data_IF_113320969913
#
_entry.id   IF_113320969913
#
_cell.length_a   1.000
_cell.length_b   1.000
_cell.length_c   1.000
_cell.angle_alpha   90.00
_cell.angle_beta   90.00
_cell.angle_gamma   90.00
#
_symmetry.space_group_name_H-M   'P 1'
#
loop_
_entity.id
_entity.type
_entity.pdbx_description
1 polymer ?
#
# COMPACT_ATOMS: atom_id res chain seq x y z
N UNK A 1 17.34 -6.52 -6.43
CA UNK A 1 15.79 -6.67 -7.01
C UNK A 1 14.53 -7.01 -6.63
N UNK A 2 13.36 -6.62 -7.04
CA UNK A 2 12.25 -7.43 -6.15
C UNK A 2 12.36 -8.54 -6.90
N UNK A 3 11.48 -9.38 -5.89
CA UNK A 3 11.36 -11.11 -6.58
C UNK A 3 10.07 -10.89 -7.22
N UNK A 4 10.06 -11.52 -8.46
CA UNK A 4 8.97 -11.84 -9.41
C UNK A 4 8.36 -12.86 -8.68
N UNK A 5 7.17 -13.05 -7.88
CA UNK A 5 6.30 -14.19 -7.75
C UNK A 5 5.79 -15.06 -8.80
N UNK A 6 5.86 -16.46 -8.61
CA UNK A 6 5.16 -17.01 -9.44
C UNK A 6 4.84 -18.36 -8.48
N UNK A 7 2.99 -18.38 -9.50
CA UNK A 7 2.09 -19.55 -8.92
C UNK A 7 2.00 -20.42 -9.95
N UNK A 8 1.50 -21.77 -9.62
CA UNK A 8 0.96 -22.65 -10.60
C UNK A 8 -0.74 -23.00 -10.53
N UNK A 9 -1.32 -22.00 -9.80
CA UNK A 9 -2.69 -22.72 -9.49
C UNK A 9 -3.46 -21.32 -9.86
N UNK A 10 -4.79 -22.00 -9.62
CA UNK A 10 -6.07 -20.75 -10.23
C UNK A 10 -5.71 -19.25 -8.60
N UNK A 11 -5.82 -18.38 -9.38
CA UNK A 11 -5.92 -16.66 -9.61
C UNK A 11 -7.37 -16.12 -8.72
N UNK A 12 -7.42 -15.97 -7.98
CA UNK A 12 -7.82 -15.03 -6.55
C UNK A 12 -7.95 -13.25 -7.46
N UNK A 13 -8.37 -12.44 -8.54
CA UNK A 13 -8.18 -11.74 -8.61
C UNK A 13 -8.05 -10.43 -7.87
N UNK A 14 -7.16 -9.58 -8.25
CA UNK A 14 -7.05 -8.13 -7.58
C UNK A 14 -8.29 -7.36 -8.84
N UNK A 15 -9.29 -6.79 -9.20
CA UNK A 15 -9.86 -6.14 -9.65
C UNK A 15 -9.67 -4.29 -9.79
N UNK A 16 -9.52 -3.75 -9.16
CA UNK A 16 -9.11 -2.69 -9.12
C UNK A 16 -8.04 -2.42 -7.69
N UNK A 17 -7.12 -1.38 -8.00
CA UNK A 17 -6.49 -0.56 -6.96
C UNK A 17 -5.89 0.41 -6.91
N UNK A 18 -6.57 1.94 -6.22
CA UNK A 18 -6.68 3.04 -6.25
C UNK A 18 -5.48 3.71 -4.87
N UNK A 19 -4.71 4.17 -5.03
CA UNK A 19 -3.95 4.70 -4.25
C UNK A 19 -3.05 6.11 -4.84
N UNK A 20 -3.10 7.42 -4.26
CA UNK A 20 -1.78 8.53 -4.70
C UNK A 20 -2.32 8.87 -6.05
N UNK A 21 -3.62 8.83 -6.29
CA UNK A 21 -3.68 8.80 -7.95
C UNK A 21 -3.77 7.85 -8.75
N UNK A 22 -3.68 7.16 -8.49
CA UNK A 22 -3.50 5.98 -9.50
C UNK A 22 -4.59 5.52 -9.15
N UNK A 23 -5.14 5.10 -10.16
CA UNK A 23 -6.67 4.36 -10.22
C UNK A 23 -6.74 3.12 -11.71
N UNK A 24 -5.89 1.62 -11.03
CA UNK A 24 -6.29 0.86 -12.05
C UNK A 24 -7.20 -0.23 -11.63
N UNK A 25 -7.54 -0.67 -13.35
CA UNK A 25 -8.68 -1.98 -13.32
C UNK A 25 -7.72 -2.46 -14.26
N UNK A 26 -7.93 -3.55 -13.20
CA UNK A 26 -6.87 -4.85 -14.25
C UNK A 26 -8.23 -6.07 -14.30
N UNK A 27 -7.84 -6.20 -15.31
CA UNK A 27 -8.94 -7.74 -16.11
C UNK A 27 -8.28 -8.87 -15.20
N UNK A 28 -9.02 -9.28 -14.72
CA UNK A 28 -8.85 -10.79 -13.98
C UNK A 28 -9.97 -11.79 -14.10
N UNK A 29 -9.48 -12.93 -14.24
CA UNK A 29 -10.69 -13.78 -14.49
C UNK A 29 -10.46 -15.15 -13.22
N UNK A 30 -11.05 -15.18 -12.92
CA UNK A 30 -10.86 -16.61 -11.57
C UNK A 30 -10.08 -17.82 -12.09
N UNK A 31 -10.16 -17.86 -12.98
CA UNK A 31 -9.17 -19.37 -13.45
C UNK A 31 -8.10 -19.11 -14.52
N UNK A 32 -7.64 -18.16 -14.51
CA UNK A 32 -7.09 -18.07 -16.00
C UNK A 32 -6.50 -16.54 -16.51
N UNK A 33 -6.18 -15.98 -15.20
CA UNK A 33 -5.08 -15.00 -15.25
C UNK A 33 -3.68 -14.98 -14.73
N UNK A 34 -2.90 -14.13 -14.96
CA UNK A 34 -1.72 -14.26 -14.39
C UNK A 34 -1.33 -13.82 -13.11
N UNK A 35 -0.98 -14.80 -11.83
CA UNK A 35 -0.71 -14.67 -11.10
C UNK A 35 -0.15 -13.28 -10.28
N UNK A 36 0.99 -13.10 -11.29
CA UNK A 36 1.47 -11.81 -10.92
C UNK A 36 1.42 -10.64 -12.26
N UNK A 37 1.20 -9.50 -11.94
CA UNK A 37 1.06 -8.17 -12.86
C UNK A 37 1.95 -7.28 -12.98
N UNK A 38 2.78 -6.76 -13.42
CA UNK A 38 3.66 -5.55 -13.26
C UNK A 38 2.98 -4.40 -13.86
N UNK A 39 2.74 -3.49 -13.31
CA UNK A 39 2.23 -2.10 -13.44
C UNK A 39 3.06 -1.26 -12.60
N UNK A 40 4.02 -1.73 -12.73
CA UNK A 40 5.10 -0.54 -11.96
C UNK A 40 5.44 0.92 -12.95
N UNK A 41 4.87 0.51 -14.33
CA UNK A 41 4.60 1.87 -15.24
C UNK A 41 3.33 3.68 -14.99
N UNK A 42 2.72 2.24 -14.39
CA UNK A 42 1.35 3.44 -13.42
C UNK A 42 1.85 3.64 -11.91
N UNK A 43 1.92 5.56 -11.46
CA UNK A 43 2.92 5.63 -10.31
C UNK A 43 1.99 7.29 -10.28
N UNK A 44 2.12 7.09 -8.38
CA UNK A 44 1.45 8.16 -8.16
C UNK A 44 2.17 8.62 -7.33
N UNK A 45 1.83 10.08 -6.72
CA UNK A 45 2.92 10.80 -6.04
C UNK A 45 2.28 10.94 -4.12
N UNK A 46 3.16 10.75 -3.63
CA UNK A 46 2.86 10.78 -2.27
C UNK A 46 3.80 12.00 -1.45
N UNK A 47 3.65 12.24 -0.08
CA UNK A 47 4.79 13.19 0.82
C UNK A 47 5.11 12.54 1.43
N UNK A 48 6.28 12.59 1.83
CA UNK A 48 6.51 11.57 3.70
C UNK A 48 5.79 12.53 4.84
N UNK A 49 5.57 11.52 5.68
CA UNK A 49 5.02 12.06 6.87
C UNK A 49 3.06 12.56 6.19
N UNK A 50 2.56 12.30 5.44
CA UNK A 50 1.08 12.24 4.86
C UNK A 50 0.72 11.19 5.13
N UNK A 51 -0.87 11.08 4.94
CA UNK A 51 -1.24 9.96 4.74
C UNK A 51 -2.55 10.02 3.72
N UNK A 52 -2.48 8.53 3.21
CA UNK A 52 -3.12 8.46 1.92
C UNK A 52 -4.27 7.42 1.77
N UNK A 53 -5.32 7.06 1.78
CA UNK A 53 -5.90 6.22 1.55
C UNK A 53 -5.72 5.28 0.37
N UNK A 54 -5.58 3.99 0.86
CA UNK A 54 -5.41 2.72 -0.19
C UNK A 54 -6.88 2.35 -0.72
N UNK A 55 -7.36 1.80 -1.65
CA UNK A 55 -8.50 0.74 -1.44
C UNK A 55 -8.30 -0.28 -2.74
N UNK A 56 -8.57 -1.29 -2.21
CA UNK A 56 -8.36 -2.62 -3.21
C UNK A 56 -9.80 -3.66 -3.24
N UNK A 57 -10.17 -3.85 -4.51
CA UNK A 57 -11.33 -4.47 -4.50
C UNK A 57 -10.70 -5.78 -5.03
N UNK A 58 -10.70 -6.75 -4.70
CA UNK A 58 -10.68 -8.11 -5.46
C UNK A 58 -11.97 -9.23 -5.30
N UNK A 59 -11.83 -10.18 -6.10
CA UNK A 59 -12.58 -11.16 -6.37
C UNK A 59 -12.20 -12.74 -5.60
N UNK A 60 -13.37 -13.51 -5.22
CA UNK A 60 -13.04 -14.55 -4.62
C UNK A 60 -13.57 -15.69 -4.86
N UNK A 61 -13.48 -16.53 -4.83
CA UNK A 61 -14.28 -17.81 -5.01
C UNK A 61 -15.99 -17.39 -4.39
N UNK A 62 -15.84 -17.08 -3.69
CA UNK A 62 -17.09 -17.21 -2.68
C UNK A 62 -17.24 -18.49 -1.89
N UNK A 63 -17.92 -18.74 -1.00
CA UNK A 63 -18.47 -19.44 -0.24
C UNK A 63 -17.55 -19.41 0.76
N UNK A 64 -17.17 -21.10 1.65
CA UNK A 64 -16.13 -21.19 2.91
C UNK A 64 -15.15 -20.71 2.78
N UNK A 65 -14.36 -20.27 1.54
CA UNK A 65 -13.54 -19.98 1.64
C UNK A 65 -12.65 -18.74 2.05
N UNK A 66 -11.95 -18.09 3.07
CA UNK A 66 -11.37 -16.93 3.33
C UNK A 66 -10.17 -16.52 2.74
N UNK A 67 -10.26 -15.17 1.84
CA UNK A 67 -9.41 -14.60 1.38
C UNK A 67 -9.10 -13.50 2.30
N UNK A 68 -7.72 -13.08 2.19
CA UNK A 68 -6.55 -12.13 2.68
C UNK A 68 -6.22 -11.00 1.49
N UNK A 69 -6.47 -9.79 1.94
CA UNK A 69 -5.86 -8.97 1.46
C UNK A 69 -4.57 -7.92 2.22
N UNK A 70 -3.43 -8.01 1.61
CA UNK A 70 -2.32 -7.04 2.05
C UNK A 70 -1.95 -6.65 0.91
N UNK A 71 -0.87 -5.51 2.01
CA UNK A 71 0.13 -4.18 0.67
C UNK A 71 0.65 -4.32 1.92
N UNK A 72 2.57 -4.13 0.85
CA UNK A 72 3.67 -4.08 0.90
C UNK A 72 4.48 -3.04 0.30
N UNK A 73 5.05 -2.02 0.93
CA UNK A 73 5.94 -1.25 0.38
C UNK A 73 7.20 -1.21 0.64
N UNK A 74 8.16 -0.95 -0.62
CA UNK A 74 9.15 -1.32 -0.25
C UNK A 74 10.25 0.57 0.13
N UNK A 75 10.31 1.08 1.72
CA UNK A 75 10.18 2.34 1.66
C UNK A 75 11.57 2.31 1.39
N UNK A 76 12.65 1.79 1.76
CA UNK A 76 14.34 1.60 1.78
C UNK A 76 14.63 1.66 0.29
N UNK A 77 13.85 1.05 -0.52
CA UNK A 77 14.15 0.84 -2.20
C UNK A 77 14.86 0.09 -2.18
N UNK A 78 15.21 -1.01 -1.25
CA UNK A 78 16.31 -2.39 -2.06
C UNK A 78 15.73 -2.77 -2.40
N UNK A 79 14.54 -3.19 -2.61
CA UNK A 79 13.94 -4.50 -3.55
C UNK A 79 13.44 -5.72 -2.90
N UNK A 80 13.62 -5.07 -1.28
CA UNK A 80 12.96 -6.62 -0.16
C UNK A 80 11.60 -5.84 0.16
N UNK A 81 10.50 -6.67 0.28
CA UNK A 81 9.44 -6.18 0.94
C UNK A 81 9.21 -6.78 2.14
N UNK A 82 10.04 -7.54 3.14
CA UNK A 82 9.68 -8.10 3.80
C UNK A 82 10.32 -7.79 5.12
N UNK A 83 11.25 -6.21 4.63
CA UNK A 83 12.04 -5.86 5.85
C UNK A 83 11.34 -4.55 5.92
N UNK A 84 10.64 -4.05 5.65
CA UNK A 84 10.06 -2.11 5.87
C UNK A 84 8.51 -2.02 6.57
N UNK A 85 8.60 -3.04 7.77
CA UNK A 85 7.56 -3.04 8.33
C UNK A 85 6.35 -3.39 8.59
N UNK A 86 5.67 -4.47 6.49
CA UNK A 86 4.68 -4.81 6.22
C UNK A 86 4.67 -6.16 6.94
N UNK A 87 3.11 -7.32 6.31
CA UNK A 87 2.57 -6.44 5.63
C UNK A 87 1.36 -5.51 6.27
N UNK A 88 0.73 -4.62 5.40
CA UNK A 88 -0.32 -3.70 5.93
C UNK A 88 -1.45 -4.30 5.07
N UNK A 89 -2.51 -5.40 6.59
CA UNK A 89 -2.94 -5.91 6.58
C UNK A 89 -4.58 -5.48 5.92
N UNK A 90 -5.24 -5.16 5.02
CA UNK A 90 -6.43 -4.30 4.44
C UNK A 90 -7.67 -5.22 5.23
N UNK A 91 -7.70 -6.49 5.39
CA UNK A 91 -8.70 -7.57 5.73
C UNK A 91 -9.02 -8.83 5.27
N UNK A 92 -9.88 -9.52 5.55
CA UNK A 92 -10.22 -10.61 4.93
C UNK A 92 -11.67 -10.79 4.65
N UNK A 93 -12.01 -11.62 3.35
CA UNK A 93 -13.59 -11.73 2.87
C UNK A 93 -13.66 -13.43 2.46
N UNK A 94 -15.03 -13.57 2.68
CA UNK A 94 -15.46 -14.74 2.05
C UNK A 94 -16.73 -15.04 0.86
N UNK A 95 -17.12 -13.37 0.61
CA UNK A 95 -17.43 -13.03 -0.49
C UNK A 95 -16.82 -13.44 -2.06
N UNK A 96 -18.09 -13.13 -2.53
CA UNK A 96 -17.27 -13.73 -4.22
C UNK A 96 -16.61 -12.50 -4.79
N UNK A 97 -16.65 -10.63 -3.88
CA UNK A 97 -16.32 -9.77 -4.27
C UNK A 97 -16.30 -8.98 -2.99
N UNK A 98 -14.73 -8.32 -2.57
CA UNK A 98 -14.93 -7.57 -1.36
C UNK A 98 -13.69 -6.08 -1.95
N UNK A 99 -14.02 -4.90 -1.20
CA UNK A 99 -12.99 -3.73 -1.19
C UNK A 99 -12.91 -3.51 -0.03
N UNK A 100 -11.49 -3.38 0.30
CA UNK A 100 -11.14 -2.62 1.56
C UNK A 100 -10.40 -1.90 1.42
N UNK A 101 -10.30 -0.28 2.64
CA UNK A 101 -9.58 0.82 2.52
C UNK A 101 -8.75 0.76 4.04
N UNK A 102 -7.77 1.07 3.32
CA UNK A 102 -6.68 1.67 4.39
C UNK A 102 -5.90 2.73 4.41
N UNK A 103 -5.80 3.76 5.91
CA UNK A 103 -5.18 4.60 5.38
C UNK A 103 -3.43 4.11 5.85
N UNK A 104 -2.67 4.82 4.51
CA UNK A 104 -0.94 4.35 4.63
C UNK A 104 -0.85 6.03 5.50
N UNK A 105 0.13 5.87 6.43
CA UNK A 105 0.64 7.09 6.58
C UNK A 105 2.19 6.82 6.08
N UNK A 106 2.66 7.69 5.19
CA UNK A 106 3.99 7.71 4.67
C UNK A 106 4.96 7.90 5.71
N UNK A 107 6.18 7.00 5.36
CA UNK A 107 7.20 7.24 6.68
C UNK A 107 7.99 8.58 6.21
N UNK A 108 8.36 9.30 7.41
CA UNK A 108 9.37 10.22 7.15
C UNK A 108 10.89 9.60 6.74
N UNK A 109 11.21 8.53 7.28
CA UNK A 109 12.57 7.88 6.70
C UNK A 109 12.45 6.88 5.30
N UNK A 110 11.45 7.55 4.59
CA UNK A 110 11.41 6.41 3.14
C UNK A 110 12.32 6.98 2.51
N UNK A 111 12.91 6.17 1.42
CA UNK A 111 13.73 6.53 0.48
C UNK A 111 12.72 7.92 -0.63
N UNK A 112 13.41 9.32 -0.66
CA UNK A 112 12.77 10.07 -1.31
C UNK A 112 13.24 9.66 -2.71
N UNK A 113 12.03 9.13 -3.91
CA UNK A 113 11.95 9.06 -5.41
C UNK A 113 10.81 7.68 -5.21
N UNK A 114 11.15 7.45 -6.25
CA UNK A 114 10.29 6.44 -6.75
C UNK A 114 10.54 5.19 -6.46
N UNK A 115 9.75 4.64 -5.34
CA UNK A 115 9.94 3.01 -4.97
C UNK A 115 8.55 2.40 -5.26
N UNK A 116 8.56 1.16 -4.95
CA UNK A 116 7.49 -0.13 -5.17
C UNK A 116 6.65 -0.47 -4.15
N UNK A 117 5.51 -0.72 -4.66
CA UNK A 117 4.67 -1.26 -3.46
C UNK A 117 3.92 -2.41 -4.49
N UNK A 118 3.47 -3.52 -3.69
CA UNK A 118 2.95 -4.62 -3.58
C UNK A 118 1.40 -4.78 -3.20
N UNK A 119 0.82 -5.23 -4.03
CA UNK A 119 -0.76 -5.69 -3.34
C UNK A 119 -1.03 -7.16 -3.94
N UNK A 120 -1.02 -7.50 -2.67
CA UNK A 120 -1.45 -9.15 -2.49
C UNK A 120 -3.18 -9.58 -2.25
N UNK A 121 -3.60 -10.25 -2.99
CA UNK A 121 -4.67 -11.00 -2.86
C UNK A 121 -4.88 -12.75 -2.63
N UNK A 122 -4.77 -13.42 -1.76
CA UNK A 122 -4.69 -14.82 -1.05
C UNK A 122 -5.54 -15.50 -0.36
N UNK A 123 -5.27 -16.60 -0.73
CA UNK A 123 -6.11 -17.82 0.29
C UNK A 123 -5.33 -17.97 1.62
N UNK A 124 -4.32 -17.47 1.68
CA UNK A 124 -3.58 -17.91 2.77
C UNK A 124 -3.32 -16.58 3.55
N UNK A 125 -3.47 -16.58 5.38
CA UNK A 125 -3.48 -15.63 5.57
C UNK A 125 -2.36 -14.89 6.10
N UNK A 126 -1.51 -15.08 5.63
CA UNK A 126 0.42 -14.16 5.43
C UNK A 126 0.85 -15.36 4.23
N UNK A 127 0.99 -14.51 3.46
CA UNK A 127 1.65 -14.50 2.45
C UNK A 127 3.02 -13.85 2.46
N UNK A 128 4.00 -14.71 2.16
CA UNK A 128 5.42 -14.24 1.56
C UNK A 128 5.51 -13.25 0.14
N UNK A 129 5.96 -12.18 0.38
CA UNK A 129 5.79 -11.30 -0.58
C UNK A 129 6.22 -11.69 -1.78
N UNK A 130 7.19 -12.78 -2.02
CA UNK A 130 7.96 -13.82 -2.88
C UNK A 130 7.87 -14.81 -2.76
N UNK A 131 6.53 -15.18 -2.78
CA UNK A 131 5.86 -16.48 -2.68
C UNK A 131 6.09 -16.94 -3.99
N UNK A 132 6.23 -18.70 -3.98
CA UNK A 132 6.29 -19.10 -5.34
C UNK A 132 5.66 -20.46 -6.00
N UNK A 133 4.67 -21.04 -4.51
CA UNK A 133 3.47 -21.76 -4.05
C UNK A 133 2.47 -20.82 -3.83
N UNK A 134 1.33 -21.38 -4.62
CA UNK A 134 -0.12 -21.07 -3.36
C UNK A 134 -0.84 -20.35 -4.43
N UNK A 135 -2.16 -20.01 -3.66
CA UNK A 135 -3.41 -19.41 -4.46
C UNK A 135 -3.63 -17.77 -4.03
N UNK A 136 -2.86 -17.19 -5.21
CA UNK A 136 -2.76 -15.83 -5.18
C UNK A 136 -2.76 -14.73 -6.21
N UNK A 137 -2.92 -13.88 -5.87
CA UNK A 137 -2.77 -12.76 -6.91
C UNK A 137 -1.89 -11.85 -6.51
N UNK A 138 -0.48 -11.07 -7.35
CA UNK A 138 -0.01 -9.81 -6.71
C UNK A 138 0.40 -8.69 -8.00
N UNK A 139 0.16 -8.12 -7.08
CA UNK A 139 0.10 -6.52 -8.58
C UNK A 139 1.19 -6.13 -8.05
N UNK A 140 2.44 -5.58 -8.60
CA UNK A 140 3.29 -4.38 -8.44
C UNK A 140 2.92 -2.96 -9.20
N UNK A 141 3.27 -2.06 -8.22
CA UNK A 141 3.19 -0.61 -8.87
C UNK A 141 4.38 -0.08 -8.37
N UNK A 142 4.49 1.48 -8.94
CA UNK A 142 5.21 2.85 -8.43
C UNK A 142 4.68 3.77 -7.40
N UNK A 143 5.17 4.04 -7.00
CA UNK A 143 5.00 5.51 -6.02
C UNK A 143 6.03 6.42 -6.01
N UNK A 144 6.26 7.74 -6.19
CA UNK A 144 6.94 8.35 -6.10
C UNK A 144 7.03 9.19 -5.02
N UNK A 145 7.55 9.32 -3.56
CA UNK A 145 7.70 9.84 -2.60
C UNK A 145 8.35 11.28 -2.63
N UNK A 146 7.53 12.20 -2.09
CA UNK A 146 8.06 14.23 -2.47
C UNK A 146 8.80 14.01 -1.00
N UNK A 147 9.61 14.95 -0.71
CA UNK A 147 10.34 15.13 0.79
C UNK A 147 8.91 16.18 1.30
N UNK A 148 9.10 16.11 2.54
CA UNK A 148 7.91 16.08 3.55
C UNK A 148 8.50 18.13 3.59
N UNK A 149 7.62 18.96 3.58
CA UNK A 149 7.58 20.78 3.81
C UNK A 149 8.62 20.84 4.54
N UNK A 150 9.05 22.19 4.41
CA UNK A 150 10.18 21.94 5.42
C UNK A 150 9.27 22.80 6.38
N UNK A 151 9.43 22.53 8.03
CA UNK A 151 9.41 23.10 9.53
C UNK A 151 8.95 24.66 9.40
N UNK A 152 8.49 25.36 8.76
CA UNK A 152 8.44 26.56 8.92
C UNK A 152 8.27 27.34 10.23
N UNK A 153 9.07 27.90 10.89
CA UNK A 153 9.18 28.62 12.45
C UNK A 153 7.73 30.02 11.93
N UNK A 154 6.91 30.03 13.50
CA UNK A 154 5.98 31.10 13.16
C UNK A 154 6.50 32.25 12.98
N UNK A 155 6.09 32.89 12.07
CA UNK A 155 6.58 34.17 12.15
C UNK A 155 6.45 35.44 13.07
N UNK A 156 5.50 35.11 13.78
CA UNK A 156 4.87 35.88 14.53
C UNK A 156 5.40 35.41 16.22
N UNK A 157 6.43 35.91 17.01
CA UNK A 157 6.67 35.65 18.17
C UNK A 157 5.65 36.07 19.43
N UNK A 158 5.18 35.31 19.86
CA UNK A 158 4.27 35.57 21.42
C UNK A 158 4.73 36.74 21.56
N UNK A 159 4.15 38.10 21.67
CA UNK A 159 4.84 39.65 22.29
C UNK A 159 4.53 39.18 23.90
N UNK A 160 5.53 39.24 24.98
CA UNK A 160 5.65 38.49 26.30
C UNK A 160 4.43 39.80 26.66
N UNK A 161 3.75 39.13 27.56
CA UNK A 161 2.53 39.97 28.35
C UNK A 161 3.15 40.43 29.44
N UNK A 162 3.26 42.02 29.29
CA UNK A 162 4.13 42.82 29.99
C UNK A 162 2.20 42.73 31.69
N UNK A 163 2.87 41.94 32.34
CA UNK A 163 2.16 42.10 33.93
C UNK A 163 2.40 43.55 34.33
N UNK A 164 1.71 44.20 34.36
CA UNK A 164 1.44 45.64 35.33
C UNK A 164 1.69 45.28 36.76
N UNK A 165 2.50 45.09 37.54
CA UNK A 165 1.90 45.20 39.10
C UNK A 165 1.38 46.60 39.34
N UNK A 166 -0.16 46.06 39.87
CA UNK A 166 -0.94 47.18 40.55
C UNK A 166 0.01 48.09 41.85
N UNK A 167 0.25 49.21 42.21
CA UNK A 167 0.86 49.59 43.24
C UNK A 167 -0.58 49.90 44.23
N UNK A 168 -0.21 49.34 45.65
CA UNK A 168 -1.13 49.41 46.56
C UNK A 168 -1.48 50.47 46.77
#
# INVERSE_FOLDING_TARGET
CACVPTSANDTYPISNVTFAGINNNSSATVTAGPDYQDFTTISGNVTAGSTYNISVTSTGAGGTNTFYQYVYFDWNNNGNFADDGGPYNLGNYTTATATFNLNITIPLTATIGTIKFRVVNSFNSILNPCATTGYFQMEDYSVTILAAPPCTEPTAQPTALVLTAGTP
#
